data_IF_045209076856
#
_entry.id   IF_045209076856
#
_cell.length_a   1.000
_cell.length_b   1.000
_cell.length_c   1.000
_cell.angle_alpha   90.00
_cell.angle_beta   90.00
_cell.angle_gamma   90.00
#
_symmetry.space_group_name_H-M   'P 1'
#
loop_
_entity.id
_entity.type
_entity.pdbx_description
1 polymer ?
#
# COMPACT_ATOMS: atom_id res chain seq x y z
N UNK A 1 6.22 5.89 -19.20
CA UNK A 1 5.71 5.31 -20.38
C UNK A 1 4.16 4.40 -20.09
N UNK A 2 3.44 4.21 -21.32
CA UNK A 2 2.31 3.66 -21.32
C UNK A 2 2.29 1.89 -20.50
N UNK A 3 3.80 1.68 -20.58
CA UNK A 3 3.62 0.23 -19.61
C UNK A 3 3.59 0.74 -18.40
N UNK A 4 3.65 0.86 -17.96
CA UNK A 4 4.51 1.42 -16.24
C UNK A 4 3.10 1.76 -15.30
N UNK A 5 1.66 1.97 -16.12
CA UNK A 5 0.43 1.64 -15.70
C UNK A 5 -0.31 -0.04 -15.70
N UNK A 6 0.97 -0.88 -16.12
CA UNK A 6 0.10 -2.14 -16.20
C UNK A 6 0.93 -3.02 -15.38
N UNK A 7 2.08 -2.12 -15.09
CA UNK A 7 3.67 -2.73 -14.50
C UNK A 7 3.07 -3.34 -13.12
N UNK A 8 3.40 -4.51 -12.33
CA UNK A 8 3.76 -4.94 -10.74
C UNK A 8 4.46 -5.94 -10.46
N UNK A 9 5.08 -5.75 -9.60
CA UNK A 9 5.80 -6.69 -8.76
C UNK A 9 5.12 -7.65 -7.87
N UNK A 10 5.60 -8.76 -8.10
CA UNK A 10 5.28 -9.84 -7.48
C UNK A 10 6.15 -10.39 -6.21
N UNK A 11 6.04 -10.71 -5.08
CA UNK A 11 7.46 -11.38 -4.19
C UNK A 11 6.54 -12.16 -3.81
N UNK A 12 6.84 -13.58 -3.69
CA UNK A 12 6.86 -15.11 -3.20
C UNK A 12 7.83 -15.24 -1.99
N UNK A 13 7.11 -15.23 -0.14
CA UNK A 13 8.06 -15.27 0.01
C UNK A 13 7.69 -17.05 1.13
N UNK A 14 8.91 -17.70 1.45
CA UNK A 14 8.46 -18.99 1.83
C UNK A 14 10.02 -18.90 2.93
N UNK A 15 9.46 -18.89 3.99
CA UNK A 15 10.50 -19.17 5.18
C UNK A 15 10.33 -20.51 6.31
N UNK A 16 11.27 -21.14 5.93
CA UNK A 16 11.56 -22.21 6.66
C UNK A 16 12.02 -22.18 7.91
N UNK A 17 11.99 -22.66 8.91
CA UNK A 17 12.87 -22.36 10.02
C UNK A 17 13.14 -21.04 10.76
N UNK A 18 12.72 -20.07 9.66
CA UNK A 18 13.78 -18.66 9.66
C UNK A 18 12.50 -17.71 10.41
N UNK A 19 13.14 -16.32 10.92
CA UNK A 19 12.16 -15.36 11.58
C UNK A 19 10.68 -15.26 11.78
N UNK A 20 10.51 -17.01 12.15
CA UNK A 20 8.83 -17.44 12.95
C UNK A 20 8.25 -16.24 13.66
N UNK A 21 9.05 -15.69 14.56
CA UNK A 21 8.51 -14.52 16.08
C UNK A 21 7.98 -12.97 15.18
N UNK A 22 8.39 -12.97 13.95
CA UNK A 22 8.45 -11.50 13.41
C UNK A 22 7.32 -11.87 12.55
N UNK A 23 7.31 -12.19 11.58
CA UNK A 23 6.75 -12.10 9.85
C UNK A 23 5.75 -14.12 9.50
N UNK A 24 5.37 -13.90 9.01
CA UNK A 24 4.67 -15.00 8.46
C UNK A 24 5.23 -16.07 8.00
N UNK A 25 5.08 -17.83 8.21
CA UNK A 25 6.18 -18.21 7.35
C UNK A 25 5.82 -18.35 5.69
N UNK A 26 4.71 -17.75 5.36
CA UNK A 26 3.81 -18.16 3.97
C UNK A 26 3.34 -16.88 3.42
N UNK A 27 3.97 -15.66 2.48
CA UNK A 27 3.07 -14.63 2.21
C UNK A 27 3.55 -14.46 0.87
N UNK A 28 2.48 -13.47 0.47
CA UNK A 28 2.82 -12.72 -1.25
C UNK A 28 2.41 -10.66 -1.10
N UNK A 29 3.59 -10.60 -1.50
CA UNK A 29 2.92 -9.04 -1.54
C UNK A 29 3.18 -8.85 -3.26
N UNK A 30 2.40 -7.83 -3.77
CA UNK A 30 2.19 -7.28 -5.09
C UNK A 30 2.15 -5.86 -4.99
N UNK A 31 2.38 -5.22 -5.77
CA UNK A 31 2.76 -3.89 -5.75
C UNK A 31 2.80 -3.62 -7.38
N UNK A 32 2.13 -2.56 -7.51
CA UNK A 32 1.31 -2.32 -8.41
C UNK A 32 1.59 -0.95 -9.15
N UNK A 33 1.71 -1.15 -10.65
CA UNK A 33 2.72 0.47 -11.07
C UNK A 33 3.59 1.13 -10.38
N UNK A 34 4.61 0.62 -10.12
CA UNK A 34 5.20 1.42 -8.70
C UNK A 34 6.23 2.38 -9.25
N UNK A 35 6.44 2.30 -10.24
CA UNK A 35 7.13 3.97 -11.08
C UNK A 35 6.03 4.89 -10.69
N UNK A 36 4.86 4.91 -11.23
CA UNK A 36 3.46 5.88 -11.13
C UNK A 36 3.39 5.95 -9.95
N UNK A 37 3.22 5.05 -8.86
CA UNK A 37 3.19 5.53 -7.66
C UNK A 37 4.53 6.06 -6.65
N UNK A 38 5.38 6.21 -7.15
CA UNK A 38 6.86 6.67 -7.16
C UNK A 38 6.60 8.50 -7.60
N UNK A 39 6.20 8.32 -8.68
CA UNK A 39 6.18 9.90 -9.49
C UNK A 39 5.00 10.34 -8.44
N UNK A 40 3.84 10.17 -8.47
CA UNK A 40 2.49 10.87 -7.60
C UNK A 40 3.20 11.45 -6.40
N UNK A 41 3.84 9.93 -5.50
CA UNK A 41 4.19 10.45 -4.59
C UNK A 41 5.64 11.85 -4.25
N UNK A 42 6.17 12.31 -5.46
CA UNK A 42 7.21 13.12 -5.76
C UNK A 42 5.96 13.96 -6.00
N UNK A 43 5.42 14.05 -6.83
CA UNK A 43 4.37 15.59 -6.96
C UNK A 43 3.52 15.68 -5.79
N UNK A 44 3.03 14.91 -4.89
CA UNK A 44 2.85 15.14 -3.93
C UNK A 44 3.65 15.99 -2.58
N UNK A 45 5.04 15.96 -2.89
CA UNK A 45 6.19 16.60 -2.08
C UNK A 45 5.80 15.57 -0.96
N UNK A 46 5.78 14.05 -1.26
CA UNK A 46 6.31 13.16 -0.18
C UNK A 46 7.64 12.59 -0.48
N UNK A 47 8.30 12.46 0.07
CA UNK A 47 9.93 12.06 0.25
C UNK A 47 9.93 10.20 0.82
N UNK A 48 10.52 9.68 -0.19
CA UNK A 48 10.39 8.22 0.09
C UNK A 48 10.98 7.61 1.50
N UNK A 49 11.95 8.23 1.69
CA UNK A 49 12.56 7.73 3.30
C UNK A 49 11.04 8.16 4.52
N UNK A 50 11.06 9.00 4.34
CA UNK A 50 9.68 9.96 5.46
C UNK A 50 8.71 8.83 5.17
N UNK A 51 7.98 8.54 3.81
CA UNK A 51 7.09 7.69 3.33
C UNK A 51 6.97 6.11 4.43
N UNK A 52 7.98 5.86 3.55
CA UNK A 52 8.76 4.42 4.70
C UNK A 52 8.88 4.30 5.55
N UNK A 53 9.27 5.59 6.63
CA UNK A 53 9.72 5.61 8.18
C UNK A 53 7.83 5.65 8.88
N UNK A 54 6.91 7.00 8.13
CA UNK A 54 5.91 6.81 8.33
C UNK A 54 4.59 5.48 8.62
N UNK A 55 5.00 4.49 7.50
CA UNK A 55 4.78 3.36 7.79
C UNK A 55 5.00 2.12 7.85
N UNK A 56 6.22 2.08 8.63
CA UNK A 56 7.16 0.38 8.90
C UNK A 56 7.56 0.89 10.05
N UNK A 57 7.72 2.02 10.43
CA UNK A 57 8.46 2.22 12.22
C UNK A 57 7.70 1.94 12.82
N UNK A 58 6.58 1.92 13.02
CA UNK A 58 5.66 1.63 14.32
C UNK A 58 4.19 0.88 13.50
N UNK A 59 3.40 -0.27 13.72
CA UNK A 59 2.46 -0.70 13.49
C UNK A 59 1.68 0.18 12.95
N UNK A 60 0.85 0.80 11.89
CA UNK A 60 -0.51 1.34 11.63
C UNK A 60 -1.63 1.43 12.69
N UNK A 61 -2.34 2.10 13.52
CA UNK A 61 -3.60 1.97 14.02
C UNK A 61 -5.02 1.54 13.58
N UNK A 62 -5.65 1.05 13.64
CA UNK A 62 -7.27 1.16 13.25
C UNK A 62 -7.34 2.28 13.37
N UNK A 63 -8.81 2.75 12.57
CA UNK A 63 -9.46 4.25 12.34
C UNK A 63 -10.66 3.85 13.13
N UNK A 64 -10.72 4.11 14.61
CA UNK A 64 -11.86 3.73 15.74
C UNK A 64 -13.42 4.27 15.10
N UNK A 65 -13.51 5.37 14.34
CA UNK A 65 -14.82 5.27 13.49
C UNK A 65 -15.54 4.55 12.70
N UNK A 66 -14.24 3.38 12.33
CA UNK A 66 -14.85 2.79 10.66
C UNK A 66 -15.00 1.04 11.55
N UNK A 67 -14.25 0.76 12.78
CA UNK A 67 -14.59 -0.48 13.36
C UNK A 67 -15.96 -0.99 13.51
N UNK A 68 -17.10 -0.80 13.91
CA UNK A 68 -18.07 -1.09 13.57
C UNK A 68 -19.21 -0.69 12.24
N UNK A 69 -18.06 -0.82 11.14
CA UNK A 69 -19.30 0.05 10.07
C UNK A 69 -18.82 -1.48 9.06
N UNK A 70 -19.57 -1.55 8.31
CA UNK A 70 -19.74 -2.49 7.44
C UNK A 70 -18.82 -2.18 6.16
N UNK A 71 -17.58 -1.29 5.98
CA UNK A 71 -17.18 -0.74 5.38
C UNK A 71 -15.64 -1.27 4.74
N UNK A 72 -15.01 -0.26 4.07
CA UNK A 72 -13.43 -0.84 4.19
C UNK A 72 -13.03 -0.46 5.44
N UNK A 73 -12.07 -1.57 6.26
CA UNK A 73 -11.01 -0.95 7.21
C UNK A 73 -10.38 -0.02 6.85
N UNK A 74 -10.09 0.96 8.12
CA UNK A 74 -9.29 1.86 7.48
C UNK A 74 -8.30 1.71 9.00
N UNK A 75 -6.91 2.10 8.64
CA UNK A 75 -5.50 2.31 9.43
C UNK A 75 -4.94 3.76 9.18
N UNK A 76 -4.53 4.03 10.40
CA UNK A 76 -3.59 5.51 10.26
C UNK A 76 -1.83 5.31 10.44
N UNK A 77 -1.40 5.71 9.40
CA UNK A 77 0.39 5.51 10.17
C UNK A 77 0.20 6.22 11.66
N UNK A 78 1.45 5.90 12.60
CA UNK A 78 1.71 6.20 14.07
C UNK A 78 1.92 7.59 13.96
N UNK A 79 2.26 8.50 12.82
CA UNK A 79 2.59 10.05 12.83
C UNK A 79 1.35 10.37 12.32
N UNK A 80 -0.07 9.62 12.30
CA UNK A 80 -1.06 10.55 11.13
C UNK A 80 -1.40 11.32 10.01
N UNK A 81 -0.09 10.91 9.35
CA UNK A 81 0.49 10.99 7.78
C UNK A 81 -0.18 10.33 6.88
N UNK A 82 -0.36 9.09 6.77
CA UNK A 82 -0.98 8.43 5.59
C UNK A 82 -2.21 7.23 6.47
N UNK A 83 -3.07 6.96 5.68
CA UNK A 83 -4.29 6.63 6.22
C UNK A 83 -3.82 5.00 5.08
N UNK A 84 -4.11 3.93 5.21
CA UNK A 84 -4.02 2.69 4.90
C UNK A 84 -6.02 2.21 4.80
N UNK A 85 -6.32 2.04 3.59
CA UNK A 85 -7.73 1.54 3.04
C UNK A 85 -7.70 0.13 2.39
N UNK A 86 -8.54 -0.38 3.37
CA UNK A 86 -8.71 -1.97 2.47
C UNK A 86 -8.87 -2.10 1.11
N UNK A 87 -8.99 -2.56 0.44
CA UNK A 87 -9.70 -2.49 -1.09
C UNK A 87 -9.96 -3.96 -1.48
N UNK A 88 -11.19 -4.03 -2.43
CA UNK A 88 -11.47 -5.25 -2.74
C UNK A 88 -11.01 -5.76 -4.29
N UNK A 89 -10.99 -6.78 -5.18
CA UNK A 89 -10.91 -6.45 -6.16
C UNK A 89 -11.37 -5.50 -7.63
N UNK A 90 -12.53 -4.90 -7.14
CA UNK A 90 -13.37 -4.18 -8.07
C UNK A 90 -13.10 -2.85 -7.78
N UNK A 91 -12.24 -2.77 -6.56
CA UNK A 91 -12.24 -0.78 -6.55
C UNK A 91 -10.44 -0.90 -6.68
N UNK A 92 -9.64 -1.79 -6.93
CA UNK A 92 -8.30 -2.00 -7.44
C UNK A 92 -8.72 -1.86 -9.14
N UNK A 93 -9.45 -2.70 -9.87
CA UNK A 93 -9.47 -2.06 -10.93
C UNK A 93 -9.81 -1.08 -11.43
N UNK A 94 -11.00 -0.48 -10.51
CA UNK A 94 -11.66 0.73 -10.63
C UNK A 94 -10.52 1.93 -10.96
N UNK A 95 -9.79 1.89 -9.80
CA UNK A 95 -8.43 2.35 -9.84
C UNK A 95 -7.43 2.41 -10.94
N UNK A 96 -7.32 1.32 -11.24
CA UNK A 96 -6.50 1.24 -12.18
C UNK A 96 -7.16 1.85 -13.66
N UNK A 97 -8.34 2.18 -13.57
CA UNK A 97 -8.68 2.77 -15.05
C UNK A 97 -8.94 4.02 -14.87
N UNK A 98 -8.77 4.86 -13.80
CA UNK A 98 -8.94 5.82 -13.61
C UNK A 98 -7.26 6.68 -13.62
N UNK A 99 -6.34 6.15 -12.65
CA UNK A 99 -4.77 6.20 -12.45
C UNK A 99 -4.06 7.33 -13.73
N UNK A 100 -4.27 6.62 -15.17
CA UNK A 100 -3.74 7.48 -16.15
C UNK A 100 -4.11 8.87 -15.97
N UNK A 101 -5.03 9.35 -16.34
CA UNK A 101 -6.18 10.42 -16.34
C UNK A 101 -5.95 11.37 -14.71
N UNK A 102 -5.51 10.50 -13.81
CA UNK A 102 -5.25 10.96 -12.66
C UNK A 102 -4.07 11.18 -12.10
N UNK A 103 -2.81 11.06 -13.07
CA UNK A 103 -1.36 11.27 -12.76
C UNK A 103 -1.19 12.38 -13.95
N UNK A 104 -1.63 12.18 -15.17
CA UNK A 104 -1.61 13.23 -16.12
C UNK A 104 -2.27 14.47 -15.40
#
# INVERSE_FOLDING_TARGET
>A
MPDDFKASIKVKIDNHFFNKDNMPSHFKIKDYCPNVFRNLREQFGVDQNEYLRSLTYSEPEPELDQVDKSGPRLFVSYDKKFVIKSMDSEAVAELHSVLRSYHE
#
